data_IF_397325454671
#
_entry.id   IF_397325454671
#
_cell.length_a   1.000
_cell.length_b   1.000
_cell.length_c   1.000
_cell.angle_alpha   90.00
_cell.angle_beta   90.00
_cell.angle_gamma   90.00
#
_symmetry.space_group_name_H-M   'P 1'
#
loop_
_entity.id
_entity.type
_entity.pdbx_description
1 polymer ?
#
# COMPACT_ATOMS: atom_id res chain seq x y z
N UNK A 1 -11.08 19.91 23.12
CA UNK A 1 -10.74 18.42 22.20
C UNK A 1 -10.00 18.81 21.49
N UNK A 2 -8.55 18.28 20.93
CA UNK A 2 -8.37 18.89 19.39
C UNK A 2 -8.90 17.87 18.51
N UNK A 3 -9.13 18.43 17.49
CA UNK A 3 -9.86 17.44 16.52
C UNK A 3 -8.18 16.71 15.87
N UNK A 4 -8.41 15.57 15.52
CA UNK A 4 -7.53 14.28 15.26
C UNK A 4 -6.94 14.38 13.46
N UNK A 5 -7.57 15.45 12.80
CA UNK A 5 -7.16 15.58 12.01
C UNK A 5 -6.97 17.27 11.46
N UNK A 6 -6.52 17.79 12.78
CA UNK A 6 -6.04 19.50 12.72
C UNK A 6 -4.39 19.08 12.38
N UNK A 7 -4.01 20.07 11.18
CA UNK A 7 -2.63 20.05 10.52
C UNK A 7 -2.27 21.66 11.04
N UNK A 8 -0.81 21.96 11.20
CA UNK A 8 -0.25 23.14 11.82
C UNK A 8 -0.32 23.17 13.18
N UNK A 9 -0.16 24.22 13.68
CA UNK A 9 0.13 25.05 14.68
C UNK A 9 -0.87 25.54 14.87
N UNK A 10 -1.76 24.39 16.20
CA UNK A 10 -2.85 25.10 16.83
C UNK A 10 -2.59 26.11 18.11
N UNK A 11 -3.27 27.42 18.41
CA UNK A 11 -3.08 28.38 19.11
C UNK A 11 -3.84 28.06 19.65
N UNK A 12 -4.07 28.29 21.16
CA UNK A 12 -4.79 28.25 22.08
C UNK A 12 -4.90 29.62 22.56
N UNK A 13 -5.70 30.96 22.57
CA UNK A 13 -4.93 31.92 22.92
C UNK A 13 -6.28 32.36 23.95
N UNK A 14 -5.68 32.72 25.60
CA UNK A 14 -6.83 33.20 26.26
C UNK A 14 -6.57 34.83 26.36
N UNK A 15 -7.39 35.45 26.63
CA UNK A 15 -7.48 36.85 27.00
C UNK A 15 -7.86 37.39 27.76
N UNK A 16 -7.68 38.35 29.09
CA UNK A 16 -8.40 38.94 29.95
C UNK A 16 -8.97 40.37 29.89
N UNK A 17 -10.21 40.92 29.89
CA UNK A 17 -10.10 42.12 29.92
C UNK A 17 -11.23 43.00 30.97
N UNK A 18 -10.94 43.71 31.34
CA UNK A 18 -11.32 44.65 32.46
C UNK A 18 -12.09 45.71 31.83
N UNK A 19 -13.12 46.53 32.61
CA UNK A 19 -13.90 47.77 32.16
C UNK A 19 -13.61 49.23 32.00
N UNK A 20 -12.43 49.22 33.33
CA UNK A 20 -11.70 50.45 33.15
C UNK A 20 -10.53 50.33 32.30
N UNK A 21 -10.24 51.61 31.40
CA UNK A 21 -9.11 51.78 31.15
C UNK A 21 -7.88 51.38 31.34
N UNK A 22 -7.19 50.59 30.91
CA UNK A 22 -5.49 49.97 31.11
C UNK A 22 -4.65 50.53 30.12
N UNK A 23 -4.02 51.09 30.38
CA UNK A 23 -2.47 52.00 29.86
C UNK A 23 -1.46 50.60 28.90
N UNK A 24 -1.00 49.66 29.58
CA UNK A 24 -0.66 48.54 28.90
C UNK A 24 -1.48 47.22 28.76
N UNK A 25 -1.58 46.94 27.43
CA UNK A 25 -2.33 45.78 27.16
C UNK A 25 -1.73 44.30 26.87
N UNK A 26 -0.19 44.53 26.74
CA UNK A 26 0.13 43.36 26.31
C UNK A 26 0.76 42.26 27.16
N UNK A 27 0.05 42.49 28.55
CA UNK A 27 0.22 41.31 29.41
C UNK A 27 -1.49 40.95 29.70
N UNK A 28 -2.74 41.31 28.75
CA UNK A 28 -3.67 40.62 28.68
C UNK A 28 -4.20 39.19 27.74
N UNK A 29 -2.84 39.02 27.01
CA UNK A 29 -2.72 37.90 26.07
C UNK A 29 -2.04 36.40 26.73
N UNK A 30 -2.20 35.68 27.02
CA UNK A 30 -1.36 34.55 26.60
C UNK A 30 -1.44 33.35 25.33
N UNK A 31 -0.96 32.99 24.91
CA UNK A 31 -0.99 31.88 24.13
C UNK A 31 -0.12 30.52 23.75
N UNK A 32 -0.32 29.65 24.12
CA UNK A 32 0.10 28.41 23.74
C UNK A 32 0.35 27.82 22.15
N UNK A 33 1.28 27.17 21.70
CA UNK A 33 1.37 26.33 20.70
C UNK A 33 1.26 24.90 20.67
N UNK A 34 0.90 24.22 20.22
CA UNK A 34 0.97 23.32 19.89
C UNK A 34 1.39 22.51 18.25
N UNK A 35 2.54 21.98 18.12
CA UNK A 35 2.10 21.85 16.90
C UNK A 35 1.46 20.14 16.05
N UNK A 36 0.47 19.86 15.70
CA UNK A 36 0.25 18.70 14.70
C UNK A 36 0.53 18.20 13.49
N UNK A 37 1.59 16.88 13.83
CA UNK A 37 1.91 16.62 12.11
C UNK A 37 1.01 15.76 11.26
N UNK A 38 0.62 15.75 10.21
CA UNK A 38 -0.39 15.43 9.62
C UNK A 38 0.37 13.80 9.76
N UNK A 39 -0.64 12.43 10.34
CA UNK A 39 -0.23 11.10 10.13
C UNK A 39 -1.12 10.44 9.29
N UNK A 40 -0.70 9.90 7.87
CA UNK A 40 -1.48 9.27 7.23
C UNK A 40 -0.93 8.04 7.56
N UNK A 41 -1.47 6.82 7.06
CA UNK A 41 -1.36 5.27 7.36
C UNK A 41 -1.72 4.57 6.14
N UNK A 42 -0.95 3.78 5.59
CA UNK A 42 -0.94 3.79 4.44
C UNK A 42 -0.62 1.65 4.57
N UNK A 43 -2.26 0.88 3.86
CA UNK A 43 -2.31 -0.37 4.26
C UNK A 43 -2.60 -0.80 2.88
N UNK A 44 -1.35 -1.72 2.59
CA UNK A 44 -1.63 -2.80 1.27
C UNK A 44 -2.06 -4.17 1.17
N UNK A 45 -3.26 -3.77 0.91
CA UNK A 45 -3.82 -5.22 0.50
C UNK A 45 -3.40 -5.88 -0.66
N UNK A 46 -3.24 -6.99 -1.32
CA UNK A 46 -2.81 -7.92 -2.34
C UNK A 46 -3.76 -8.92 -2.74
N UNK A 47 -4.27 -9.25 -3.17
CA UNK A 47 -4.92 -10.57 -3.73
C UNK A 47 -4.86 -11.11 -5.05
N UNK A 48 -3.70 -12.60 -5.19
CA UNK A 48 -3.71 -13.24 -6.17
C UNK A 48 -4.42 -14.18 -6.54
N UNK A 49 -5.08 -14.00 -8.03
CA UNK A 49 -5.72 -15.21 -8.52
C UNK A 49 -4.55 -15.98 -9.37
N UNK A 50 -4.74 -17.36 -8.89
CA UNK A 50 -4.03 -18.66 -9.98
C UNK A 50 -4.64 -18.64 -11.35
N UNK A 51 -4.55 -18.56 -12.64
CA UNK A 51 -5.65 -18.90 -13.43
C UNK A 51 -4.49 -19.46 -14.42
N UNK A 52 -4.46 -20.89 -14.60
CA UNK A 52 -4.08 -22.07 -15.55
C UNK A 52 -5.10 -21.99 -16.84
N UNK A 53 -4.04 -21.69 -17.29
CA UNK A 53 -4.67 -21.84 -18.91
C UNK A 53 -4.05 -23.07 -19.53
N UNK A 54 -3.54 -23.81 -19.52
CA UNK A 54 -2.70 -24.51 -19.69
C UNK A 54 -2.86 -25.84 -19.35
N UNK A 55 -3.22 -27.62 -19.58
CA UNK A 55 -3.14 -28.66 -19.37
C UNK A 55 -1.87 -29.54 -19.16
N UNK A 56 -1.00 -28.67 -19.54
CA UNK A 56 0.34 -29.01 -19.80
C UNK A 56 1.12 -28.74 -18.41
N UNK A 57 2.03 -29.67 -18.16
CA UNK A 57 3.09 -30.35 -16.73
C UNK A 57 3.95 -28.92 -16.54
N UNK A 58 4.00 -28.36 -17.81
CA UNK A 58 5.24 -27.04 -17.66
C UNK A 58 4.83 -25.95 -16.96
N UNK A 59 3.94 -25.31 -17.04
CA UNK A 59 3.72 -24.10 -16.01
C UNK A 59 4.27 -22.94 -16.62
N UNK A 60 4.73 -23.10 -17.62
CA UNK A 60 5.36 -21.89 -18.19
C UNK A 60 4.16 -20.94 -18.72
N UNK A 61 2.84 -21.22 -18.96
CA UNK A 61 1.95 -20.47 -19.81
C UNK A 61 0.73 -19.99 -18.37
N UNK A 62 1.21 -20.31 -17.14
CA UNK A 62 0.24 -20.10 -16.29
C UNK A 62 0.32 -18.60 -15.57
N UNK A 63 -0.68 -18.17 -15.71
CA UNK A 63 -0.94 -16.61 -15.30
C UNK A 63 -1.11 -16.28 -13.55
N UNK A 64 -0.69 -15.17 -13.01
CA UNK A 64 -1.12 -14.76 -11.58
C UNK A 64 -1.86 -13.70 -12.18
N UNK A 65 -3.00 -13.39 -11.46
CA UNK A 65 -3.41 -12.47 -11.62
C UNK A 65 -3.76 -11.51 -10.18
N UNK A 66 -2.45 -10.52 -9.73
CA UNK A 66 -2.24 -9.85 -8.30
C UNK A 66 -3.07 -8.12 -8.11
N UNK A 67 -4.39 -8.26 -8.00
CA UNK A 67 -4.93 -7.51 -7.61
C UNK A 67 -4.40 -6.77 -6.09
N UNK A 68 -3.68 -5.38 -6.55
CA UNK A 68 -3.31 -4.53 -5.09
C UNK A 68 -4.03 -3.40 -4.72
N UNK A 69 -4.31 -3.06 -3.65
CA UNK A 69 -5.36 -1.86 -3.00
C UNK A 69 -4.35 -1.48 -2.30
N UNK A 70 -4.12 -0.56 -2.29
CA UNK A 70 -3.77 0.48 -1.20
C UNK A 70 -5.08 1.60 -0.71
N UNK A 71 -4.58 1.56 0.41
CA UNK A 71 -5.79 2.07 1.93
C UNK A 71 -5.00 3.04 2.62
N UNK A 72 -5.81 4.48 2.83
CA UNK A 72 -5.13 5.47 3.44
C UNK A 72 -6.36 5.51 5.05
N UNK A 73 -5.69 4.56 5.81
CA UNK A 73 -6.40 4.54 7.29
C UNK A 73 -6.41 5.74 7.97
N UNK A 74 -4.85 6.61 7.73
CA UNK A 74 -4.90 7.43 9.08
C UNK A 74 -5.42 8.80 9.20
N UNK A 75 -5.76 9.61 10.19
CA UNK A 75 -6.38 10.58 10.08
C UNK A 75 -6.22 11.78 9.55
N UNK A 76 -4.87 11.53 8.56
CA UNK A 76 -4.51 12.93 7.82
C UNK A 76 -4.50 12.27 5.81
N UNK A 77 -5.02 12.97 5.33
CA UNK A 77 -5.01 12.28 3.73
C UNK A 77 -3.13 12.05 3.80
N UNK A 78 -2.69 11.29 2.37
CA UNK A 78 -1.59 10.76 1.83
C UNK A 78 -1.20 11.48 0.55
N UNK A 79 -0.54 12.02 0.60
CA UNK A 79 0.15 13.17 -1.02
C UNK A 79 1.20 12.04 -1.42
N UNK A 80 1.08 12.60 -3.15
CA UNK A 80 1.95 12.01 -3.61
C UNK A 80 2.38 10.63 -3.28
N UNK A 81 1.31 9.60 -3.53
CA UNK A 81 1.62 7.87 -2.83
C UNK A 81 2.20 7.41 -3.97
N UNK A 82 3.38 7.28 -3.93
CA UNK A 82 3.96 6.03 -5.10
C UNK A 82 4.29 4.54 -4.51
N UNK A 83 3.92 3.75 -5.47
CA UNK A 83 3.51 1.81 -5.38
C UNK A 83 4.72 1.76 -6.13
N UNK A 84 5.56 0.99 -5.44
CA UNK A 84 7.25 0.27 -6.50
C UNK A 84 6.45 -1.41 -6.32
N UNK A 85 7.02 -1.82 -7.53
CA UNK A 85 6.89 -3.39 -7.40
C UNK A 85 7.91 -3.76 -8.16
N UNK A 86 9.00 -4.66 -7.74
CA UNK A 86 10.19 -4.96 -7.84
C UNK A 86 9.53 -6.40 -8.55
N UNK A 87 9.63 -6.43 -9.71
CA UNK A 87 9.71 -8.38 -10.10
C UNK A 87 11.07 -8.51 -10.19
N UNK A 88 11.42 -9.75 -9.97
CA UNK A 88 12.71 -10.45 -9.39
C UNK A 88 12.70 -11.24 -10.82
N UNK A 89 13.48 -12.17 -10.80
CA UNK A 89 13.97 -13.25 -11.12
C UNK A 89 13.19 -14.30 -11.07
N UNK A 90 12.80 -14.81 -12.79
CA UNK A 90 11.66 -15.62 -13.64
C UNK A 90 10.53 -15.45 -13.56
N UNK A 91 9.95 -13.80 -14.04
CA UNK A 91 8.80 -13.31 -14.23
C UNK A 91 8.73 -12.52 -15.27
N UNK A 92 7.71 -12.64 -16.41
CA UNK A 92 7.70 -11.35 -16.82
C UNK A 92 6.00 -10.73 -16.66
N UNK A 93 6.16 -9.64 -17.08
CA UNK A 93 4.76 -9.18 -16.69
C UNK A 93 4.18 -9.16 -18.10
N UNK A 94 2.71 -9.38 -17.94
CA UNK A 94 2.21 -9.44 -19.05
C UNK A 94 1.20 -8.30 -19.59
N UNK A 95 0.60 -7.86 -18.08
CA UNK A 95 0.44 -6.74 -18.03
C UNK A 95 -0.30 -5.97 -16.96
N UNK A 96 -0.71 -4.88 -16.81
CA UNK A 96 -0.85 -4.08 -16.07
C UNK A 96 -1.99 -3.17 -16.37
N UNK A 97 -3.38 -3.68 -15.48
CA UNK A 97 -4.85 -3.06 -15.91
C UNK A 97 -5.03 -1.70 -14.79
N UNK A 98 -5.47 -0.92 -15.01
CA UNK A 98 -5.32 0.69 -14.11
C UNK A 98 -6.65 1.14 -14.69
N UNK A 99 -7.52 1.36 -13.74
CA UNK A 99 -8.64 2.32 -13.69
C UNK A 99 -8.88 3.89 -13.37
N UNK A 100 -7.80 3.84 -12.88
CA UNK A 100 -7.48 5.42 -12.04
C UNK A 100 -6.07 5.90 -11.93
N UNK A 101 -5.13 5.31 -12.18
CA UNK A 101 -3.69 5.74 -11.98
C UNK A 101 -2.85 5.38 -13.11
N UNK A 102 -1.71 5.83 -13.15
CA UNK A 102 -0.39 5.75 -14.51
C UNK A 102 0.86 4.81 -13.64
N UNK A 103 0.76 3.69 -14.13
CA UNK A 103 1.64 2.86 -13.78
C UNK A 103 2.97 2.90 -15.12
N UNK A 104 4.41 3.16 -14.69
CA UNK A 104 5.17 2.86 -15.88
C UNK A 104 6.16 1.80 -15.39
N UNK A 105 7.10 1.09 -16.25
CA UNK A 105 7.71 0.03 -16.24
C UNK A 105 9.00 0.02 -16.16
N UNK A 106 9.98 0.14 -15.33
CA UNK A 106 11.59 0.31 -15.66
C UNK A 106 12.26 -0.64 -15.09
N UNK A 107 13.13 -0.88 -15.82
CA UNK A 107 14.26 -2.00 -15.72
C UNK A 107 13.67 -3.02 -14.60
N UNK A 108 12.44 -3.86 -15.15
CA UNK A 108 11.57 -4.58 -14.15
C UNK A 108 11.09 -4.25 -12.83
N UNK A 109 10.73 -3.09 -12.63
CA UNK A 109 10.09 -2.34 -11.48
C UNK A 109 8.90 -1.60 -12.47
N UNK A 110 8.00 -2.42 -11.69
CA UNK A 110 6.28 -1.54 -11.90
C UNK A 110 6.54 -0.16 -11.01
N UNK A 111 6.15 0.81 -11.78
CA UNK A 111 5.87 2.17 -10.68
C UNK A 111 4.82 2.94 -10.74
N UNK A 112 3.98 3.11 -9.94
CA UNK A 112 2.25 3.52 -10.13
C UNK A 112 2.42 4.91 -9.50
N UNK A 113 2.13 5.66 -9.89
CA UNK A 113 1.69 6.94 -9.14
C UNK A 113 0.43 7.36 -8.96
N UNK A 114 0.01 6.70 -7.70
CA UNK A 114 -1.28 6.96 -6.94
C UNK A 114 -1.60 8.67 -7.14
N UNK A 115 -0.77 9.61 -6.88
CA UNK A 115 -1.37 10.53 -6.53
C UNK A 115 -2.14 10.83 -4.72
N UNK A 116 -2.64 11.99 -4.58
CA UNK A 116 -3.36 11.59 -3.20
C UNK A 116 -4.43 10.94 -3.27
N UNK A 117 -4.20 10.46 -1.54
CA UNK A 117 -5.68 9.25 -1.17
C UNK A 117 -5.74 10.06 0.32
N UNK A 118 -6.64 10.65 0.16
CA UNK A 118 -7.66 11.29 1.19
C UNK A 118 -7.71 10.28 2.06
N UNK A 119 -8.25 10.74 3.71
CA UNK A 119 -8.54 9.88 4.65
C UNK A 119 -9.54 8.80 4.30
N UNK A 120 -9.30 7.26 4.46
CA UNK A 120 -10.42 6.43 3.99
C UNK A 120 -10.52 6.05 2.59
N UNK A 121 -9.52 6.96 1.81
CA UNK A 121 -9.94 6.65 0.48
C UNK A 121 -8.74 5.17 0.21
N UNK A 122 -9.26 4.97 -0.92
CA UNK A 122 -8.18 3.41 -1.72
C UNK A 122 -8.46 3.80 -3.64
N UNK A 123 -7.10 3.33 -3.61
CA UNK A 123 -6.98 2.96 -4.94
C UNK A 123 -6.78 1.28 -5.34
N UNK A 124 -7.31 0.45 -6.29
CA UNK A 124 -7.08 -0.25 -7.20
C UNK A 124 -6.82 -0.78 -7.70
N UNK A 125 -5.20 -1.82 -8.58
CA UNK A 125 -5.11 -2.05 -9.56
C UNK A 125 -4.83 -3.69 -9.86
N UNK A 126 -4.58 -3.86 -11.09
CA UNK A 126 -4.37 -5.09 -11.29
C UNK A 126 -2.82 -5.66 -12.28
N UNK A 127 -1.80 -6.74 -11.76
CA UNK A 127 -0.98 -6.70 -12.49
C UNK A 127 -1.31 -8.41 -12.81
N UNK A 128 -0.62 -8.32 -13.99
CA UNK A 128 -0.55 -9.88 -14.20
C UNK A 128 0.54 -10.00 -14.93
N UNK A 129 1.31 -11.17 -14.01
CA UNK A 129 2.53 -12.01 -13.94
C UNK A 129 2.69 -13.49 -14.77
N UNK A 130 3.45 -13.94 -15.38
CA UNK A 130 3.78 -15.36 -16.10
C UNK A 130 5.11 -15.19 -15.86
N UNK A 131 5.27 -16.45 -15.19
CA UNK A 131 6.82 -17.54 -15.34
C UNK A 131 7.20 -17.42 -16.33
N UNK A 132 8.46 -17.44 -15.99
CA UNK A 132 9.72 -17.85 -17.00
C UNK A 132 9.95 -19.22 -16.83
N UNK A 133 10.64 -19.73 -15.41
CA UNK A 133 11.21 -20.76 -16.20
C UNK A 133 10.98 -21.56 -14.29
N UNK A 134 10.64 -22.97 -14.11
CA UNK A 134 10.13 -23.10 -12.74
C UNK A 134 8.95 -22.87 -12.04
N UNK A 135 8.02 -22.53 -13.10
CA UNK A 135 6.95 -22.06 -11.95
C UNK A 135 6.67 -21.03 -10.57
N UNK A 136 8.29 -20.31 -10.30
CA UNK A 136 8.36 -19.36 -9.17
C UNK A 136 8.10 -17.94 -9.81
N UNK A 137 7.64 -17.04 -8.85
CA UNK A 137 6.76 -15.74 -9.48
C UNK A 137 7.52 -15.21 -7.67
N UNK A 138 8.37 -14.32 -7.54
CA UNK A 138 8.32 -13.61 -6.52
C UNK A 138 8.88 -11.90 -6.97
N UNK A 139 7.94 -10.81 -6.58
CA UNK A 139 8.29 -9.61 -6.67
C UNK A 139 8.32 -8.88 -5.03
N UNK A 140 9.05 -7.66 -5.05
CA UNK A 140 8.78 -6.93 -3.79
C UNK A 140 7.84 -5.65 -3.95
N UNK A 141 6.80 -5.32 -2.97
CA UNK A 141 5.72 -4.51 -3.36
C UNK A 141 6.23 -3.66 -2.20
N UNK A 142 6.24 -2.45 -2.33
CA UNK A 142 5.84 -1.41 -1.50
C UNK A 142 5.38 0.06 -1.66
N UNK A 143 5.02 0.58 -0.88
CA UNK A 143 4.38 2.01 -1.09
C UNK A 143 4.73 3.25 -0.14
N UNK A 144 5.28 4.45 -0.63
CA UNK A 144 5.77 5.99 0.04
C UNK A 144 4.74 6.51 -0.31
N UNK A 145 4.85 7.67 0.67
CA UNK A 145 3.94 8.76 0.88
C UNK A 145 5.09 10.04 0.88
N UNK A 146 4.45 11.58 0.80
CA UNK A 146 5.28 12.96 1.27
C UNK A 146 5.26 12.77 2.75
N UNK A 147 3.81 12.45 3.25
CA UNK A 147 4.01 12.59 4.73
C UNK A 147 4.06 12.15 5.23
N UNK A 148 4.36 11.95 6.95
CA UNK A 148 5.02 11.18 7.98
C UNK A 148 3.69 10.58 8.03
N UNK A 149 4.07 8.95 7.89
CA UNK A 149 3.13 7.83 8.10
C UNK A 149 3.56 7.08 9.02
N UNK A 150 2.41 6.51 9.68
CA UNK A 150 2.79 5.67 10.75
C UNK A 150 3.20 4.33 10.82
N UNK A 151 2.78 3.87 9.45
CA UNK A 151 3.39 2.14 9.10
C UNK A 151 3.79 2.93 7.70
N UNK A 152 4.98 2.67 7.54
CA UNK A 152 5.42 2.88 6.15
C UNK A 152 5.50 0.95 5.27
N UNK A 153 4.89 1.52 4.37
CA UNK A 153 4.87 0.08 3.43
C UNK A 153 5.66 -0.38 2.87
N UNK A 154 7.74 -0.37 3.76
CA UNK A 154 8.65 -1.09 3.29
C UNK A 154 8.54 -2.16 2.45
N UNK A 155 9.59 -2.20 0.65
CA UNK A 155 9.05 -3.29 -0.22
C UNK A 155 9.14 -4.75 0.90
N UNK A 156 8.04 -5.17 0.92
CA UNK A 156 8.14 -6.76 1.46
C UNK A 156 8.48 -7.84 0.55
N UNK A 157 8.40 -8.68 0.62
CA UNK A 157 9.15 -9.88 -0.78
C UNK A 157 7.74 -10.61 -0.52
N UNK A 158 7.72 -10.99 -1.91
CA UNK A 158 6.24 -11.80 -1.90
C UNK A 158 7.05 -13.39 -2.84
N UNK A 159 7.12 -14.12 -2.45
CA UNK A 159 7.18 -15.71 -3.47
C UNK A 159 6.23 -16.52 -3.46
N UNK A 160 5.80 -17.00 -4.32
CA UNK A 160 4.87 -17.98 -4.81
C UNK A 160 6.37 -19.19 -5.61
N UNK A 161 5.96 -19.85 -4.73
CA UNK A 161 6.39 -21.55 -5.69
C UNK A 161 5.84 -22.72 -6.22
N UNK A 162 5.55 -22.62 -7.96
CA UNK A 162 4.73 -23.71 -8.39
C UNK A 162 5.51 -25.05 -9.01
N UNK A 163 7.25 -24.79 -8.40
CA UNK A 163 8.11 -26.04 -8.61
C UNK A 163 7.82 -27.37 -7.92
N UNK A 164 6.46 -28.15 -7.25
CA UNK A 164 6.50 -29.13 -6.60
C UNK A 164 6.35 -30.28 -7.53
N UNK A 165 6.25 -31.26 -7.34
CA UNK A 165 6.79 -32.74 -8.22
C UNK A 165 5.35 -33.07 -8.53
N UNK A 166 4.22 -32.64 -7.91
CA UNK A 166 2.96 -32.94 -8.50
C UNK A 166 2.63 -32.68 -9.51
N UNK A 167 2.05 -33.91 -10.66
CA UNK A 167 1.46 -33.81 -11.76
C UNK A 167 0.15 -33.81 -11.96
N UNK A 168 -0.64 -33.29 -10.88
CA UNK A 168 -1.75 -33.20 -11.12
C UNK A 168 -2.74 -31.56 -10.11
N UNK A 169 -1.81 -30.57 -10.63
CA UNK A 169 -2.27 -29.22 -10.52
C UNK A 169 -4.17 -29.10 -11.63
N UNK A 170 -4.63 -29.88 -11.28
CA UNK A 170 -6.25 -29.05 -11.79
C UNK A 170 -6.09 -27.21 -11.61
N UNK A 171 -6.58 -26.85 -12.67
CA UNK A 171 -7.16 -25.26 -12.52
C UNK A 171 -7.82 -25.22 -11.31
N UNK A 172 -7.50 -25.67 -9.94
CA UNK A 172 -8.53 -24.82 -8.95
C UNK A 172 -7.93 -23.47 -8.39
N UNK A 173 -8.79 -22.77 -9.29
CA UNK A 173 -8.73 -21.11 -8.75
C UNK A 173 -8.33 -21.53 -6.92
N UNK A 174 -6.50 -21.10 -7.03
CA UNK A 174 -6.45 -20.67 -5.87
C UNK A 174 -6.45 -19.34 -5.18
N UNK A 175 -6.56 -18.37 -4.28
CA UNK A 175 -7.21 -17.04 -3.77
C UNK A 175 -5.82 -16.88 -2.57
N UNK A 176 -4.73 -16.14 -2.77
CA UNK A 176 -3.95 -15.99 -1.63
C UNK A 176 -4.02 -14.45 -1.34
N UNK A 177 -4.42 -14.25 -0.21
CA UNK A 177 -4.57 -12.34 0.70
C UNK A 177 -3.74 -12.15 1.40
N UNK A 178 -2.67 -11.52 0.82
CA UNK A 178 -1.62 -10.74 1.92
C UNK A 178 -2.37 -9.12 2.08
N UNK A 179 -2.03 -9.00 3.72
CA UNK A 179 -2.48 -7.38 4.28
C UNK A 179 -0.62 -7.04 4.80
N UNK A 180 -0.25 -5.66 4.59
CA UNK A 180 0.93 -5.30 5.23
C UNK A 180 0.27 -3.48 5.39
N UNK A 181 0.80 -3.20 6.24
CA UNK A 181 0.69 -1.56 6.89
C UNK A 181 -0.60 -1.63 8.07
N UNK A 182 -0.91 -3.09 8.43
CA UNK A 182 -1.85 -3.08 9.67
C UNK A 182 -1.32 -3.46 10.66
N UNK A 183 -1.61 -3.33 12.08
CA UNK A 183 -1.16 -3.87 13.48
C UNK A 183 -1.10 -5.31 13.60
N UNK A 184 -1.64 -6.32 12.39
CA UNK A 184 -1.33 -7.74 12.06
C UNK A 184 -0.90 -7.50 10.73
N UNK A 185 0.25 -7.09 10.66
CA UNK A 185 1.04 -7.61 9.43
C UNK A 185 1.76 -8.98 9.29
N UNK A 186 1.08 -9.82 8.20
CA UNK A 186 1.63 -11.19 8.23
C UNK A 186 1.97 -11.32 7.10
N UNK A 187 3.54 -11.73 7.14
CA UNK A 187 4.41 -12.16 5.57
C UNK A 187 3.88 -13.50 5.71
N UNK A 188 2.57 -14.08 4.56
CA UNK A 188 2.08 -15.00 4.02
C UNK A 188 3.29 -15.79 3.29
N UNK A 189 3.87 -16.82 3.86
CA UNK A 189 4.46 -17.67 3.04
C UNK A 189 3.36 -18.69 2.15
N UNK A 190 2.85 -18.58 1.23
CA UNK A 190 1.74 -19.59 0.62
C UNK A 190 2.14 -20.97 0.50
N UNK A 191 2.52 -21.84 1.32
CA UNK A 191 2.84 -22.78 0.68
C UNK A 191 1.14 -23.49 0.70
N UNK A 192 1.24 -24.09 -0.73
CA UNK A 192 -0.20 -25.06 -1.48
C UNK A 192 0.37 -26.54 -1.00
N UNK A 193 -0.73 -26.52 0.27
CA UNK A 193 -0.66 -28.10 1.00
C UNK A 193 -1.91 -28.18 0.59
N UNK A 194 -2.39 -29.02 -0.39
CA UNK A 194 -3.70 -29.76 -0.56
C UNK A 194 -4.06 -31.16 0.40
N UNK A 195 -5.13 -31.38 0.88
CA UNK A 195 -5.59 -32.09 1.65
C UNK A 195 -6.28 -33.48 0.25
#
# INVERSE_FOLDING_TARGET
VLDQSAVGNLVNTATVSRAEAEFDISDNIVSSTISATPLADLELKRTDLLGSNSNNHEHEDDQISSELRITNNGPSDATNVVLTNELTVNVVLVSVSVSQVSCTVIGGTVVCDLGDLANGESVTFTIVLAPVTGGQISSKVGATSDQSVTNTLDPWEFLLDLSGPDSDLTPATALLESVVGSTNSWSQVGYLARR
#
